data_IF_456538888472
#
_entry.id   IF_456538888472
#
_cell.length_a   1.000
_cell.length_b   1.000
_cell.length_c   1.000
_cell.angle_alpha   90.00
_cell.angle_beta   90.00
_cell.angle_gamma   90.00
#
_symmetry.space_group_name_H-M   'P 1'
#
loop_
_entity.id
_entity.type
_entity.pdbx_description
1 polymer ?
#
# COMPACT_ATOMS: atom_id res chain seq x y z
N UNK A 1 5.27 8.61 -13.15
CA UNK A 1 4.66 9.29 -11.74
C UNK A 1 4.41 10.83 -11.99
N UNK A 2 4.23 11.36 -13.53
CA UNK A 2 4.58 12.76 -13.80
C UNK A 2 3.32 13.59 -14.86
N UNK A 3 2.41 12.36 -14.67
CA UNK A 3 0.90 12.65 -15.28
C UNK A 3 -0.52 11.63 -14.43
N UNK A 4 -0.23 11.77 -13.09
CA UNK A 4 -1.24 11.43 -12.46
C UNK A 4 -2.44 12.86 -11.99
N UNK A 5 -3.83 12.46 -12.30
CA UNK A 5 -4.54 13.72 -11.78
C UNK A 5 -4.63 14.15 -10.02
N UNK A 6 -3.87 12.63 -9.23
CA UNK A 6 -3.94 12.64 -7.82
C UNK A 6 -2.33 12.52 -7.48
N UNK A 7 -1.23 13.66 -7.59
CA UNK A 7 -0.39 13.32 -7.81
C UNK A 7 0.32 13.49 -5.91
N UNK A 8 -0.57 13.57 -4.74
CA UNK A 8 -0.37 13.63 -3.48
C UNK A 8 -0.71 12.22 -2.79
N UNK A 9 -1.64 11.89 -3.85
CA UNK A 9 -2.33 10.30 -3.36
C UNK A 9 -1.14 9.19 -3.87
N UNK A 10 -0.52 9.36 -4.71
CA UNK A 10 0.52 8.23 -5.41
C UNK A 10 1.75 8.62 -4.69
N UNK A 11 2.19 9.80 -4.28
CA UNK A 11 3.68 9.99 -3.52
C UNK A 11 2.82 9.48 -2.06
N UNK A 12 2.23 9.47 -1.75
CA UNK A 12 1.76 8.36 -0.60
C UNK A 12 1.92 7.16 -0.45
N UNK A 13 0.99 6.92 -1.40
CA UNK A 13 1.19 4.98 -1.31
C UNK A 13 2.51 5.03 -1.57
N UNK A 14 3.63 5.75 -2.20
CA UNK A 14 5.15 5.04 -2.39
C UNK A 14 5.73 5.26 -1.09
N UNK A 15 5.12 6.42 -0.27
CA UNK A 15 5.80 6.38 1.32
C UNK A 15 5.41 5.46 1.34
N UNK A 16 3.85 4.89 1.96
CA UNK A 16 3.74 3.85 2.65
C UNK A 16 4.41 2.74 2.07
N UNK A 17 4.57 2.24 1.00
CA UNK A 17 5.31 1.26 0.67
C UNK A 17 6.60 1.05 0.56
N UNK A 18 7.48 2.27 0.81
CA UNK A 18 8.62 2.16 1.31
C UNK A 18 8.87 1.85 3.06
N UNK A 19 7.61 2.25 3.53
CA UNK A 19 8.17 1.78 5.39
C UNK A 19 8.01 0.52 5.27
N UNK A 20 6.54 -0.12 4.66
CA UNK A 20 6.10 -1.01 4.80
C UNK A 20 6.76 -2.48 4.28
N UNK A 21 7.52 -1.88 2.83
CA UNK A 21 8.68 -2.96 2.32
C UNK A 21 7.87 -4.11 2.09
N UNK A 22 6.83 -4.46 1.10
CA UNK A 22 6.83 -5.32 1.02
C UNK A 22 7.08 -5.88 -0.37
N UNK A 23 8.05 -6.86 -0.72
CA UNK A 23 8.56 -7.23 -2.18
C UNK A 23 7.99 -7.79 -2.67
N UNK A 24 7.58 -8.81 -3.99
CA UNK A 24 7.11 -9.52 -5.22
C UNK A 24 7.90 -10.57 -4.53
N UNK A 25 8.90 -10.90 -4.19
CA UNK A 25 9.76 -12.24 -3.92
C UNK A 25 9.54 -12.51 -2.59
N UNK A 26 8.36 -11.93 -1.91
CA UNK A 26 8.29 -12.48 -0.33
C UNK A 26 6.70 -13.00 -0.66
N UNK A 27 5.96 -12.81 -1.34
CA UNK A 27 4.30 -12.06 -1.69
C UNK A 27 4.30 -13.56 -2.33
N UNK A 28 5.68 -13.72 -3.62
CA UNK A 28 4.91 -14.76 -4.47
C UNK A 28 3.24 -14.58 -5.55
N UNK A 29 2.58 -13.18 -5.11
CA UNK A 29 1.40 -13.09 -5.71
C UNK A 29 1.43 -11.84 -5.78
N UNK A 30 1.46 -11.43 -7.17
CA UNK A 30 1.04 -9.62 -7.14
C UNK A 30 0.21 -9.10 -7.51
N UNK A 31 -1.18 -10.08 -7.44
CA UNK A 31 -2.52 -9.45 -6.97
C UNK A 31 -2.46 -9.23 -5.55
N UNK A 32 -2.00 -9.52 -4.36
CA UNK A 32 -1.72 -9.09 -3.35
C UNK A 32 -1.37 -7.70 -2.87
N UNK A 33 -0.19 -7.37 -3.95
CA UNK A 33 0.41 -6.58 -3.48
C UNK A 33 -0.19 -5.13 -4.81
N UNK A 34 -1.11 -5.72 -5.34
CA UNK A 34 -2.29 -4.62 -6.17
C UNK A 34 -2.84 -3.99 -4.89
N UNK A 35 -3.66 -5.31 -4.31
CA UNK A 35 -4.27 -5.17 -3.43
C UNK A 35 -4.04 -4.35 -2.23
N UNK A 36 -2.89 -4.24 -2.13
CA UNK A 36 -2.22 -3.37 -1.17
C UNK A 36 -1.38 -1.73 -1.26
N UNK A 37 -1.78 -1.67 -2.72
CA UNK A 37 -1.47 -0.29 -3.15
C UNK A 37 -2.54 0.41 -3.23
N UNK A 38 -3.64 -0.42 -3.63
CA UNK A 38 -4.80 0.23 -3.42
C UNK A 38 -5.41 0.54 -2.20
N UNK A 39 -4.97 -0.22 -1.46
CA UNK A 39 -5.56 -0.01 0.36
C UNK A 39 -5.00 1.21 0.28
N UNK A 40 -3.95 1.21 -0.02
CA UNK A 40 -3.04 2.52 0.31
C UNK A 40 -3.34 3.95 -0.04
N UNK A 41 -4.18 3.96 -1.60
CA UNK A 41 -4.50 4.86 -1.81
C UNK A 41 -6.29 5.28 -1.36
N UNK A 42 -6.66 4.57 -0.37
CA UNK A 42 -8.10 4.46 -0.21
C UNK A 42 -7.66 5.02 0.88
N UNK A 43 -6.76 4.66 1.87
CA UNK A 43 -6.49 4.80 3.14
C UNK A 43 -5.57 5.53 3.81
N UNK A 44 -4.35 5.48 2.98
CA UNK A 44 -3.24 6.09 3.15
C UNK A 44 -2.77 7.77 3.81
N UNK A 45 -4.46 8.79 3.34
CA UNK A 45 -3.88 10.04 3.77
C UNK A 45 -5.51 10.38 4.72
N UNK A 46 -5.96 8.93 5.41
CA UNK A 46 -7.04 8.76 6.90
C UNK A 46 -6.11 8.80 8.05
N UNK A 47 -6.71 7.72 8.54
CA UNK A 47 -6.83 7.06 10.19
C UNK A 47 -5.60 6.48 10.40
N UNK A 48 -4.18 6.94 10.68
CA UNK A 48 -2.92 5.99 10.63
C UNK A 48 -3.61 4.49 11.11
N UNK A 49 -4.18 4.68 12.65
CA UNK A 49 -4.63 3.09 13.28
C UNK A 49 -5.36 2.55 12.33
N UNK A 50 -6.06 3.20 11.33
CA UNK A 50 -7.11 2.25 10.48
C UNK A 50 -6.52 1.65 9.19
N UNK A 51 -5.88 2.60 9.13
CA UNK A 51 -4.90 2.45 8.01
C UNK A 51 -3.97 0.89 8.04
N UNK A 52 -3.51 0.90 9.88
CA UNK A 52 -2.43 -0.27 10.05
C UNK A 52 -3.13 -1.20 10.60
N UNK A 53 -4.72 -1.24 10.74
CA UNK A 53 -5.20 -2.62 10.60
C UNK A 53 -5.58 -2.99 9.66
N UNK A 54 -5.92 -2.60 9.04
CA UNK A 54 -6.42 -3.30 7.32
C UNK A 54 -5.18 -3.75 6.68
N UNK A 55 -3.73 -2.92 6.92
CA UNK A 55 -2.61 -3.49 6.46
C UNK A 55 -2.26 -4.80 7.38
N UNK A 56 -2.56 -4.96 7.76
CA UNK A 56 -2.30 -6.47 9.17
C UNK A 56 -3.23 -7.40 8.79
N UNK A 57 -4.40 -6.87 7.84
CA UNK A 57 -5.42 -8.44 7.13
C UNK A 57 -4.84 -8.86 5.96
N UNK A 58 -4.22 -7.47 5.45
CA UNK A 58 -3.49 -8.14 4.23
C UNK A 58 -2.44 -9.14 3.80
N UNK A 59 -2.89 -10.06 2.95
CA UNK A 59 -1.86 -11.11 2.88
C UNK A 59 -0.38 -11.11 3.04
N UNK A 60 -0.28 -9.82 2.08
CA UNK A 60 1.07 -9.52 1.99
C UNK A 60 2.16 -9.57 3.52
N UNK A 61 1.37 -9.20 4.47
CA UNK A 61 2.05 -8.97 5.70
C UNK A 61 2.38 -10.07 6.29
N UNK A 62 1.95 -11.04 6.41
CA UNK A 62 1.97 -12.41 6.79
C UNK A 62 2.86 -13.73 6.31
N UNK A 63 3.42 -13.19 4.52
CA UNK A 63 3.99 -14.09 4.35
C UNK A 63 5.61 -13.16 3.92
#
# INVERSE_FOLDING_TARGET
>A
MMHTGNPLEEKMVLFWHQIFATGQSKVDHWHELIAQIDMFRDRGMGSYRDMLVELAKNPTMIF
#
